data_IF_246217399821
#
_entry.id   IF_246217399821
#
_cell.length_a   1.000
_cell.length_b   1.000
_cell.length_c   1.000
_cell.angle_alpha   90.00
_cell.angle_beta   90.00
_cell.angle_gamma   90.00
#
_symmetry.space_group_name_H-M   'P 1'
#
loop_
_entity.id
_entity.type
_entity.pdbx_description
1 polymer ?
#
# COMPACT_ATOMS: atom_id res chain seq x y z
N UNK A 1 -19.51 -8.69 25.51
CA UNK A 1 -18.05 -9.34 25.76
C UNK A 1 -17.31 -8.26 24.38
N UNK A 2 -16.39 -7.29 24.48
CA UNK A 2 -15.67 -6.84 23.98
C UNK A 2 -14.35 -7.70 22.97
N UNK A 3 -14.65 -7.97 21.79
CA UNK A 3 -13.53 -8.36 20.93
C UNK A 3 -12.46 -7.73 21.31
N UNK A 4 -11.02 -8.35 21.54
CA UNK A 4 -9.49 -7.42 21.43
C UNK A 4 -9.71 -7.38 19.85
N UNK A 5 -9.88 -6.29 19.49
CA UNK A 5 -9.39 -5.64 18.42
C UNK A 5 -8.04 -6.47 18.26
N UNK A 6 -7.62 -6.91 17.28
CA UNK A 6 -6.49 -8.36 17.31
C UNK A 6 -5.46 -7.01 16.44
N UNK A 7 -4.31 -6.49 17.82
CA UNK A 7 -2.87 -5.76 17.40
C UNK A 7 -2.69 -6.26 16.31
N UNK A 8 -2.69 -5.63 14.99
CA UNK A 8 -1.74 -5.70 14.13
C UNK A 8 -0.16 -4.85 14.41
N UNK A 9 0.68 -5.57 13.77
CA UNK A 9 1.87 -5.19 14.95
C UNK A 9 1.96 -3.86 13.48
N UNK A 10 2.92 -2.81 14.06
CA UNK A 10 2.86 -1.81 13.86
C UNK A 10 4.00 -1.99 12.46
N UNK A 11 3.28 -1.62 11.63
CA UNK A 11 4.19 -2.02 9.91
C UNK A 11 5.71 -0.80 9.62
N UNK A 12 5.52 0.48 10.78
CA UNK A 12 6.41 1.36 10.45
C UNK A 12 7.78 0.37 10.68
N UNK A 13 8.81 0.92 9.47
CA UNK A 13 9.61 0.21 9.30
C UNK A 13 10.18 -0.85 8.83
N UNK A 14 9.02 -1.53 8.32
CA UNK A 14 9.15 -2.93 7.74
C UNK A 14 9.43 -2.62 6.04
N UNK A 15 9.88 -3.33 5.47
CA UNK A 15 10.09 -3.16 3.55
C UNK A 15 8.58 -3.35 3.50
N UNK A 16 8.18 -2.57 2.46
CA UNK A 16 7.39 -3.10 1.71
C UNK A 16 7.34 -4.55 0.89
N UNK A 17 6.35 -5.03 1.10
CA UNK A 17 5.95 -6.64 0.24
C UNK A 17 5.85 -6.33 -1.29
N UNK A 18 6.16 -7.70 -1.77
CA UNK A 18 6.01 -7.57 -2.89
C UNK A 18 4.36 -7.46 -3.08
N UNK A 19 3.64 -7.91 -3.02
CA UNK A 19 2.06 -7.23 -3.26
C UNK A 19 1.61 -5.93 -2.63
N UNK A 20 2.27 -5.25 -1.82
CA UNK A 20 2.14 -4.00 -1.76
C UNK A 20 3.26 -3.01 -2.72
N UNK A 21 4.67 -3.55 -3.45
CA UNK A 21 5.29 -3.08 -4.74
C UNK A 21 4.25 -3.03 -6.01
N UNK A 22 3.57 -3.98 -5.34
CA UNK A 22 3.17 -4.10 -7.07
C UNK A 22 2.02 -3.35 -7.33
N UNK A 23 1.29 -2.83 -6.17
CA UNK A 23 0.10 -2.11 -5.94
C UNK A 23 0.56 -0.57 -5.80
N UNK A 24 1.46 -0.52 -5.48
CA UNK A 24 2.24 0.82 -5.71
C UNK A 24 2.89 1.04 -7.09
N UNK A 25 3.05 0.19 -7.87
CA UNK A 25 3.41 0.08 -9.65
C UNK A 25 2.57 0.73 -10.44
N UNK A 26 1.55 0.18 -10.12
CA UNK A 26 0.12 0.30 -10.56
C UNK A 26 -0.44 1.80 -10.34
N UNK A 27 -0.36 2.23 -8.96
CA UNK A 27 -0.49 3.26 -8.57
C UNK A 27 0.33 4.09 -8.85
N UNK A 28 1.64 4.21 -9.14
CA UNK A 28 2.84 4.98 -9.99
C UNK A 28 1.90 5.00 -11.51
N UNK A 29 1.65 4.11 -12.03
CA UNK A 29 0.88 4.30 -13.69
C UNK A 29 -0.27 5.00 -13.60
N UNK A 30 -1.21 6.06 -12.47
CA UNK A 30 -2.12 5.96 -12.62
C UNK A 30 -3.55 5.34 -12.34
N UNK A 31 -3.02 3.92 -12.14
CA UNK A 31 -4.48 3.09 -11.78
C UNK A 31 -5.79 3.52 -10.82
N UNK A 32 -6.79 3.52 -10.96
CA UNK A 32 -7.61 3.69 -9.64
C UNK A 32 -7.44 2.89 -8.67
N UNK A 33 -8.26 2.88 -7.69
CA UNK A 33 -8.02 1.63 -6.71
C UNK A 33 -9.10 0.13 -7.11
N UNK A 34 -10.48 0.99 -8.13
CA UNK A 34 -10.56 0.12 -8.77
C UNK A 34 -9.70 -0.76 -10.37
N UNK A 35 -9.40 0.00 -10.67
CA UNK A 35 -8.56 -0.74 -11.76
C UNK A 35 -7.31 -1.36 -11.35
N UNK A 36 -6.93 -0.89 -10.05
CA UNK A 36 -5.52 -1.76 -9.70
C UNK A 36 -6.79 -3.47 -8.86
N UNK A 37 -7.77 -3.18 -8.27
CA UNK A 37 -8.37 -4.48 -7.88
C UNK A 37 -8.57 -5.32 -9.00
N UNK A 38 -8.89 -5.09 -10.31
CA UNK A 38 -9.50 -5.38 -11.41
C UNK A 38 -8.41 -6.40 -11.58
N UNK A 39 -6.84 -5.43 -12.05
CA UNK A 39 -5.62 -5.88 -12.41
C UNK A 39 -4.97 -7.42 -11.40
N UNK A 40 -5.45 -7.18 -10.32
CA UNK A 40 -4.90 -7.73 -9.24
C UNK A 40 -5.86 -9.07 -8.76
N UNK A 41 -6.91 -9.08 -9.41
CA UNK A 41 -8.13 -9.90 -8.91
C UNK A 41 -8.36 -10.14 -7.64
N UNK A 42 -8.71 -9.26 -6.61
CA UNK A 42 -8.84 -8.73 -5.16
C UNK A 42 -9.39 -7.61 -5.01
N UNK A 43 -10.27 -7.61 -3.66
CA UNK A 43 -11.51 -6.84 -3.66
C UNK A 43 -10.46 -5.22 -3.56
N UNK A 44 -11.04 -4.33 -3.95
CA UNK A 44 -10.86 -2.65 -3.45
C UNK A 44 -10.86 -2.40 -2.18
N UNK A 45 -11.12 -2.88 -1.47
CA UNK A 45 -11.36 -3.01 0.19
C UNK A 45 -9.36 -3.92 0.42
N UNK A 46 -9.08 -4.78 -0.10
CA UNK A 46 -7.56 -5.27 0.03
C UNK A 46 -6.82 -4.50 -0.41
N UNK A 47 -7.01 -3.79 -1.93
CA UNK A 47 -6.24 -2.87 -2.61
C UNK A 47 -6.21 -1.49 -1.51
N UNK A 48 -7.01 -1.15 -0.42
CA UNK A 48 -7.33 0.26 -0.11
C UNK A 48 -6.51 -0.41 1.43
N UNK A 49 -6.39 -1.68 2.29
CA UNK A 49 -5.57 -2.08 2.93
C UNK A 49 -4.25 -2.04 2.68
N UNK A 50 -3.25 -2.54 1.66
CA UNK A 50 -2.42 -2.88 1.37
C UNK A 50 -1.97 -0.64 1.05
N UNK A 51 -2.47 0.15 0.26
CA UNK A 51 -1.89 1.70 0.39
C UNK A 51 -1.86 1.69 1.66
N UNK A 52 -3.02 1.18 2.61
CA UNK A 52 -2.39 2.32 4.40
C UNK A 52 -1.24 1.47 4.67
N UNK A 53 -1.41 0.28 4.92
CA UNK A 53 -0.28 -0.64 5.06
C UNK A 53 1.05 0.36 4.66
N UNK A 54 0.88 0.22 3.24
CA UNK A 54 2.03 1.26 2.56
C UNK A 54 2.60 2.71 3.21
N UNK A 55 1.54 3.52 3.11
CA UNK A 55 1.24 4.97 3.64
C UNK A 55 2.20 4.65 4.75
N UNK A 56 2.07 3.45 5.98
CA UNK A 56 2.39 3.51 7.26
C UNK A 56 4.13 2.88 7.13
N UNK A 57 4.14 2.33 6.39
CA UNK A 57 5.84 1.82 6.16
C UNK A 57 6.62 2.38 5.62
N UNK A 58 6.39 4.11 4.62
CA UNK A 58 6.82 4.78 3.82
C UNK A 58 6.76 5.80 4.96
N UNK A 59 5.97 6.35 6.11
CA UNK A 59 5.83 7.36 6.84
C UNK A 59 5.23 8.67 5.94
N UNK A 60 3.83 8.60 5.30
CA UNK A 60 3.54 9.52 4.15
C UNK A 60 1.77 9.05 4.60
N UNK A 61 0.82 9.86 4.05
CA UNK A 61 -0.14 10.15 4.24
C UNK A 61 -1.09 10.26 3.28
N UNK A 62 -0.47 10.06 1.88
CA UNK A 62 -1.39 9.90 0.71
C UNK A 62 -0.55 9.34 -0.44
N UNK A 63 -1.24 8.76 -1.77
CA UNK A 63 -0.78 8.41 -3.00
C UNK A 63 0.28 8.47 -3.58
N UNK A 64 0.47 10.05 -3.49
CA UNK A 64 1.24 10.69 -4.62
C UNK A 64 2.63 10.77 -3.78
N UNK A 65 2.55 11.08 -2.35
CA UNK A 65 3.79 11.28 -1.64
C UNK A 65 4.12 9.49 -1.29
N UNK A 66 3.80 8.13 -1.49
CA UNK A 66 4.07 7.08 -1.27
C UNK A 66 5.02 7.07 -2.68
N UNK A 67 3.97 7.12 -3.98
CA UNK A 67 5.03 7.39 -5.30
C UNK A 67 5.77 7.84 -5.14
N UNK A 68 6.39 9.20 -4.78
CA UNK A 68 7.53 9.79 -4.82
C UNK A 68 8.38 9.33 -4.00
N UNK A 69 7.59 8.87 -2.58
CA UNK A 69 8.94 8.26 -1.49
C UNK A 69 9.33 6.54 -2.17
N UNK A 70 8.59 6.29 -2.48
CA UNK A 70 9.27 4.78 -3.24
C UNK A 70 10.29 5.15 -4.63
N UNK A 71 10.04 5.80 -4.40
CA UNK A 71 10.74 6.05 -6.48
C UNK A 71 12.16 6.90 -5.71
N UNK A 72 11.88 7.78 -4.78
CA UNK A 72 12.97 8.26 -3.71
C UNK A 72 13.84 7.18 -3.36
N UNK A 73 13.37 6.19 -2.59
CA UNK A 73 14.07 5.30 -2.09
C UNK A 73 14.13 3.81 -3.04
N UNK A 74 14.07 4.56 -4.31
CA UNK A 74 14.96 2.86 -5.58
C UNK A 74 13.90 1.98 -5.49
N UNK A 75 12.70 1.85 -4.21
CA UNK A 75 11.83 0.87 -4.72
C UNK A 75 10.88 0.52 -5.87
N UNK A 76 10.82 2.04 -6.97
CA UNK A 76 9.94 1.88 -7.76
C UNK A 76 10.88 2.73 -8.92
N UNK A 77 11.01 2.20 -10.04
CA UNK A 77 11.92 2.65 -11.29
C UNK A 77 10.47 3.24 -12.47
#
# INVERSE_FOLDING_TARGET
MKTPKRQRPDPAGKPLSEKELEILYWAKAGKTVWEISVIRDISEATVKFHLSNIYSKLEVTNRAQAVGEAVNRGLLS
#
